data_IF_000039488523
#
_entry.id   IF_000039488523
#
_cell.length_a   1.000
_cell.length_b   1.000
_cell.length_c   1.000
_cell.angle_alpha   90.00
_cell.angle_beta   90.00
_cell.angle_gamma   90.00
#
_symmetry.space_group_name_H-M   'P 1'
#
loop_
_entity.id
_entity.type
_entity.pdbx_description
1 polymer ?
#
# COMPACT_ATOMS: atom_id res chain seq x y z
N UNK A 1 36.39 39.34 -10.24
CA UNK A 1 35.55 39.16 -11.47
C UNK A 1 34.82 37.61 -11.27
N UNK A 2 33.67 37.68 -10.54
CA UNK A 2 33.13 35.96 -10.61
C UNK A 2 32.59 35.70 -11.82
N UNK A 3 32.43 34.25 -12.23
CA UNK A 3 31.72 34.01 -13.19
C UNK A 3 30.43 33.48 -12.81
N UNK A 4 29.09 34.21 -13.64
CA UNK A 4 28.09 33.95 -13.56
C UNK A 4 27.37 33.05 -14.21
N UNK A 5 27.51 31.71 -14.03
CA UNK A 5 27.30 30.45 -15.06
C UNK A 5 27.24 29.22 -14.23
N UNK A 6 27.08 28.81 -13.27
CA UNK A 6 27.01 27.93 -12.45
C UNK A 6 25.16 27.70 -11.56
N UNK A 7 25.38 28.73 -11.67
CA UNK A 7 23.45 29.11 -10.35
C UNK A 7 22.12 28.32 -10.98
N UNK A 8 21.93 28.70 -12.26
CA UNK A 8 21.35 28.00 -13.16
C UNK A 8 20.71 26.41 -12.98
N UNK A 9 21.52 25.93 -13.18
CA UNK A 9 21.48 24.36 -13.33
C UNK A 9 21.14 23.65 -12.05
N UNK A 10 21.72 24.30 -11.41
CA UNK A 10 22.01 24.00 -9.62
C UNK A 10 19.98 24.49 -9.23
N UNK A 11 19.47 25.35 -9.71
CA UNK A 11 18.41 26.22 -9.39
C UNK A 11 17.70 25.66 -10.11
N UNK A 12 17.37 24.76 -11.26
CA UNK A 12 16.50 24.20 -12.10
C UNK A 12 16.34 22.28 -11.34
N UNK A 13 17.62 22.29 -10.74
CA UNK A 13 17.83 20.76 -10.36
C UNK A 13 16.83 20.91 -8.73
N UNK A 14 16.91 22.40 -7.87
CA UNK A 14 16.58 22.30 -6.56
C UNK A 14 14.60 22.36 -7.18
N UNK A 15 14.47 22.76 -8.10
CA UNK A 15 12.78 22.99 -8.53
C UNK A 15 11.94 21.77 -9.31
N UNK A 16 13.09 21.33 -9.98
CA UNK A 16 12.09 19.31 -10.27
C UNK A 16 12.51 18.94 -9.30
N UNK A 17 12.90 18.73 -7.73
CA UNK A 17 13.21 17.89 -6.78
C UNK A 17 12.20 18.55 -6.27
N UNK A 18 11.77 19.89 -5.58
CA UNK A 18 10.83 20.21 -5.20
C UNK A 18 9.33 20.07 -6.13
N UNK A 19 9.34 20.22 -7.07
CA UNK A 19 7.93 19.68 -7.86
C UNK A 19 7.99 18.22 -7.61
N UNK A 20 8.97 17.39 -7.43
CA UNK A 20 8.64 16.43 -7.36
C UNK A 20 8.04 15.89 -5.90
N UNK A 21 8.25 16.25 -5.00
CA UNK A 21 8.28 15.97 -3.55
C UNK A 21 6.90 16.47 -3.32
N UNK A 22 6.92 17.81 -3.99
CA UNK A 22 5.45 18.31 -3.78
C UNK A 22 3.95 17.26 -4.74
N UNK A 23 4.45 16.61 -6.28
CA UNK A 23 3.68 15.86 -6.45
C UNK A 23 3.28 14.29 -6.09
N UNK A 24 4.61 13.93 -4.90
CA UNK A 24 4.52 12.82 -4.34
C UNK A 24 3.64 13.47 -3.24
N UNK A 25 3.72 13.80 -2.31
CA UNK A 25 2.96 14.86 -1.19
C UNK A 25 1.80 15.10 -1.34
N UNK A 26 1.18 15.55 -2.55
CA UNK A 26 -0.25 15.39 -2.84
C UNK A 26 -0.85 14.46 -3.44
N UNK A 27 0.13 13.53 -4.16
CA UNK A 27 -0.76 11.68 -4.18
C UNK A 27 -0.81 11.35 -3.20
N UNK A 28 0.56 11.44 -2.20
CA UNK A 28 -0.10 11.00 -0.47
C UNK A 28 -1.08 11.82 0.03
N UNK A 29 -1.50 13.12 -0.04
CA UNK A 29 -3.04 13.71 0.47
C UNK A 29 -3.92 13.07 0.22
N UNK A 30 -4.29 12.84 -1.08
CA UNK A 30 -5.63 13.28 -1.91
C UNK A 30 -5.78 11.22 -1.91
N UNK A 31 -5.30 10.04 -1.56
CA UNK A 31 -5.77 9.28 -1.82
C UNK A 31 -6.42 8.80 0.16
N UNK A 32 -6.13 9.62 0.94
CA UNK A 32 -6.35 9.36 2.42
C UNK A 32 -7.56 10.05 2.87
N UNK A 33 -8.73 10.16 2.07
CA UNK A 33 -9.48 11.12 2.11
C UNK A 33 -10.91 10.50 1.78
N UNK A 34 -11.49 9.65 2.66
CA UNK A 34 -13.32 9.25 3.32
C UNK A 34 -13.82 8.28 2.08
N UNK A 35 -14.22 7.66 3.02
CA UNK A 35 -15.35 5.93 2.89
C UNK A 35 -16.18 6.59 4.11
N UNK A 36 -17.23 7.17 4.05
CA UNK A 36 -18.16 7.27 5.29
C UNK A 36 -19.39 6.46 4.74
N UNK A 37 -19.19 5.36 5.26
CA UNK A 37 -20.56 3.98 5.29
C UNK A 37 -20.57 3.16 6.45
N UNK A 38 -21.59 2.39 7.17
CA UNK A 38 -21.19 1.28 7.85
C UNK A 38 -20.18 0.43 7.71
N UNK A 39 -19.31 0.35 9.02
CA UNK A 39 -18.41 -0.73 8.33
C UNK A 39 -18.90 -2.35 7.97
N UNK A 40 -19.23 -2.59 6.93
CA UNK A 40 -18.92 -3.96 6.88
C UNK A 40 -17.32 -4.62 6.60
N UNK A 41 -16.83 -5.08 7.26
CA UNK A 41 -15.77 -5.76 7.84
C UNK A 41 -15.61 -7.39 6.19
N UNK A 42 -14.97 -6.76 5.61
CA UNK A 42 -14.86 -8.51 4.68
C UNK A 42 -13.44 -8.58 4.85
N UNK A 43 -13.07 -10.01 4.05
CA UNK A 43 -11.62 -10.75 4.18
C UNK A 43 -11.32 -11.03 3.02
N UNK A 44 -9.97 -10.99 2.42
CA UNK A 44 -9.61 -11.35 1.25
C UNK A 44 -8.60 -11.96 1.87
N UNK A 45 -8.37 -12.90 1.15
CA UNK A 45 -6.32 -14.08 0.91
C UNK A 45 -6.27 -13.46 -0.32
N UNK A 46 -4.76 -12.80 -0.07
CA UNK A 46 -4.36 -12.89 -1.33
C UNK A 46 -3.09 -13.55 -1.33
N UNK A 47 -2.88 -14.19 -2.39
CA UNK A 47 -1.54 -14.79 -2.89
C UNK A 47 -0.60 -13.76 -3.05
N UNK A 48 0.76 -14.10 -2.45
CA UNK A 48 1.74 -13.13 -2.83
C UNK A 48 2.88 -14.12 -3.43
N UNK A 49 3.44 -13.85 -4.62
CA UNK A 49 4.46 -14.37 -5.38
C UNK A 49 5.80 -13.27 -5.26
N UNK A 50 7.30 -14.23 -5.20
CA UNK A 50 8.08 -13.75 -4.33
C UNK A 50 8.49 -13.30 -3.34
N UNK A 51 7.89 -13.61 -2.12
CA UNK A 51 8.12 -13.78 -0.53
C UNK A 51 9.31 -14.70 -0.11
N UNK A 52 9.98 -14.45 0.30
CA UNK A 52 11.29 -14.98 0.49
C UNK A 52 11.55 -15.92 2.29
N UNK A 53 11.04 -14.68 2.54
CA UNK A 53 11.33 -14.81 4.42
C UNK A 53 10.30 -14.11 5.33
N UNK A 54 10.28 -14.26 6.63
CA UNK A 54 9.39 -13.32 7.75
C UNK A 54 9.41 -12.10 7.86
N UNK A 55 10.74 -11.62 7.77
CA UNK A 55 10.69 -9.92 7.20
C UNK A 55 10.22 -9.21 6.22
N UNK A 56 10.03 -10.11 4.90
CA UNK A 56 9.44 -9.50 3.79
C UNK A 56 7.81 -9.60 3.97
N UNK A 57 7.44 -10.92 4.41
CA UNK A 57 5.97 -10.35 5.58
C UNK A 57 5.62 -9.28 5.90
N UNK A 58 6.27 -9.05 7.16
CA UNK A 58 6.42 -8.09 8.08
C UNK A 58 5.87 -6.64 7.42
N UNK A 59 6.80 -6.23 6.68
CA UNK A 59 7.18 -5.42 5.47
C UNK A 59 5.63 -5.28 4.62
N UNK A 60 5.05 -6.28 4.11
CA UNK A 60 4.06 -6.26 3.33
C UNK A 60 3.01 -5.79 4.57
N UNK A 61 3.03 -6.67 5.31
CA UNK A 61 1.76 -6.35 6.70
C UNK A 61 1.46 -4.80 6.65
N UNK A 62 3.02 -4.42 7.34
CA UNK A 62 3.13 -3.07 7.52
C UNK A 62 2.67 -2.00 6.45
N UNK A 63 2.63 -2.53 5.10
CA UNK A 63 2.36 -1.57 3.71
C UNK A 63 0.78 -1.24 3.95
N UNK A 64 0.07 -2.78 4.15
CA UNK A 64 -1.50 -3.19 3.78
C UNK A 64 -1.48 -1.95 5.36
N UNK A 65 -1.06 -2.23 6.19
CA UNK A 65 -1.45 -1.54 7.92
C UNK A 65 -1.82 -0.22 7.38
N UNK A 66 -1.16 0.07 6.44
CA UNK A 66 -1.07 1.97 6.64
C UNK A 66 -2.02 2.59 5.38
N UNK A 67 -2.57 1.14 4.50
CA UNK A 67 -4.15 1.92 3.58
C UNK A 67 -5.13 1.77 4.98
N UNK A 68 -5.94 3.53 4.51
CA UNK A 68 -7.32 3.42 5.65
C UNK A 68 -7.92 2.63 5.06
N UNK A 69 -9.07 1.70 6.08
CA UNK A 69 -9.57 0.92 5.57
C UNK A 69 -9.28 -1.02 6.20
N UNK A 70 -8.03 -0.92 6.28
CA UNK A 70 -7.56 -1.94 6.76
C UNK A 70 -7.78 -2.30 8.30
N UNK A 71 -8.38 -3.46 9.09
CA UNK A 71 -8.60 -3.38 9.99
C UNK A 71 -7.82 -4.65 10.58
N UNK A 72 -6.88 -5.50 10.20
CA UNK A 72 -5.94 -6.38 10.44
C UNK A 72 -5.45 -7.17 9.34
N UNK A 73 -4.20 -7.49 8.91
CA UNK A 73 -3.40 -8.09 7.88
C UNK A 73 -2.38 -8.75 8.31
N UNK A 74 -2.61 -10.09 8.23
CA UNK A 74 -2.05 -11.17 8.61
C UNK A 74 -1.41 -12.15 7.18
N UNK A 75 0.54 -11.86 6.84
CA UNK A 75 0.76 -11.81 6.05
C UNK A 75 1.68 -13.21 6.76
N UNK A 76 1.59 -14.62 6.01
CA UNK A 76 2.34 -15.79 6.78
C UNK A 76 2.91 -16.40 5.32
N UNK A 77 4.67 -16.28 5.37
CA UNK A 77 5.44 -16.75 4.28
C UNK A 77 5.03 -18.38 4.14
N UNK A 78 5.06 -19.18 5.27
CA UNK A 78 4.88 -20.46 5.33
C UNK A 78 3.43 -20.85 4.52
N UNK A 79 2.69 -20.01 4.09
CA UNK A 79 1.44 -19.82 3.29
C UNK A 79 1.64 -19.41 1.86
N UNK A 80 2.35 -18.81 1.68
CA UNK A 80 2.77 -17.84 0.85
C UNK A 80 1.63 -16.57 0.61
N UNK A 81 0.52 -16.75 1.71
CA UNK A 81 -0.73 -15.69 1.30
C UNK A 81 -0.96 -15.09 2.54
N UNK A 82 -1.36 -13.79 2.21
CA UNK A 82 -1.96 -12.46 3.21
C UNK A 82 -3.16 -12.62 2.75
N UNK A 83 -3.77 -12.67 4.16
CA UNK A 83 -5.21 -12.56 4.73
C UNK A 83 -5.89 -10.81 5.35
N UNK A 84 -6.25 -10.51 4.73
CA UNK A 84 -6.15 -8.66 5.34
C UNK A 84 -7.89 -9.03 5.42
N UNK A 85 -7.82 -8.32 6.58
CA UNK A 85 -9.54 -8.14 7.01
C UNK A 85 -9.70 -6.17 6.82
N UNK A 86 -10.41 -6.26 5.83
CA UNK A 86 -10.53 -5.06 5.42
C UNK A 86 -12.02 -4.02 5.30
N UNK A 87 -12.78 -3.06 5.44
CA UNK A 87 -13.92 -2.45 5.47
C UNK A 87 -13.97 -2.23 3.74
N UNK A 88 -15.24 -2.69 3.74
CA UNK A 88 -16.28 -2.72 2.59
C UNK A 88 -16.17 -1.81 2.02
N UNK A 89 -16.23 -0.76 1.07
CA UNK A 89 -16.24 0.65 1.05
C UNK A 89 -15.16 1.59 1.20
N UNK A 90 -14.12 1.30 2.24
CA UNK A 90 -13.46 2.42 2.48
C UNK A 90 -11.96 1.82 1.86
N UNK A 91 -11.64 0.37 1.61
CA UNK A 91 -10.42 0.04 0.92
C UNK A 91 -10.80 -1.04 -0.53
N UNK A 92 -10.48 -0.93 -1.41
CA UNK A 92 -11.19 -2.18 -2.48
C UNK A 92 -9.62 -3.17 -2.76
N UNK A 93 -10.26 -4.68 -3.13
CA UNK A 93 -9.09 -5.25 -3.30
C UNK A 93 -7.65 -5.10 -3.96
N UNK A 94 -8.39 -4.16 -5.10
CA UNK A 94 -7.63 -3.43 -6.03
C UNK A 94 -6.67 -2.46 -5.31
N UNK A 95 -6.50 -2.15 -4.50
CA UNK A 95 -6.02 -0.94 -3.80
C UNK A 95 -5.08 -1.91 -3.22
N UNK A 96 -5.32 -2.58 -2.11
CA UNK A 96 -4.55 -4.03 -1.31
C UNK A 96 -3.01 -4.39 -2.66
N UNK A 97 -3.88 -4.79 -3.37
CA UNK A 97 -3.12 -5.23 -4.89
C UNK A 97 -2.12 -4.49 -5.56
N UNK A 98 -2.33 -2.88 -5.34
CA UNK A 98 -1.61 -1.98 -5.72
C UNK A 98 -0.23 -1.58 -4.79
N UNK A 99 -0.83 -1.47 -3.70
CA UNK A 99 0.32 -1.75 -2.16
C UNK A 99 1.37 -2.78 -2.58
N UNK A 100 0.96 -3.75 -2.55
CA UNK A 100 1.47 -4.96 -2.32
C UNK A 100 2.75 -5.27 -3.83
N UNK A 101 2.37 -4.61 -5.00
CA UNK A 101 2.88 -4.39 -6.23
C UNK A 101 3.69 -3.39 -5.75
N UNK A 102 3.45 -2.27 -5.12
CA UNK A 102 4.34 -0.96 -5.22
C UNK A 102 5.45 -1.41 -4.09
N UNK A 103 5.83 -2.18 -3.50
CA UNK A 103 6.68 -2.88 -3.04
C UNK A 103 7.59 -3.66 -3.37
N UNK A 104 6.69 -4.43 -4.75
CA UNK A 104 7.35 -4.75 -5.73
C UNK A 104 7.84 -6.65 -5.79
N UNK A 105 6.33 -6.94 -4.83
CA UNK A 105 5.53 -8.26 -5.12
C UNK A 105 4.91 -8.20 -5.96
N UNK A 106 4.54 -9.29 -6.44
CA UNK A 106 3.30 -10.00 -6.93
C UNK A 106 2.39 -10.20 -5.99
N UNK A 107 1.01 -9.61 -6.45
CA UNK A 107 -0.25 -9.88 -5.62
C UNK A 107 -1.57 -10.19 -6.54
N UNK A 108 -1.84 -11.70 -5.95
CA UNK A 108 -2.91 -12.42 -6.96
C UNK A 108 -4.08 -12.76 -5.93
N UNK A 109 -4.91 -11.20 -5.86
CA UNK A 109 -6.16 -11.46 -4.91
C UNK A 109 -6.99 -12.77 -5.15
N UNK A 110 -7.15 -13.60 -4.06
CA UNK A 110 -8.05 -14.84 -4.50
C UNK A 110 -9.49 -14.60 -4.21
N UNK A 111 -10.23 -15.36 -4.03
CA UNK A 111 -11.82 -14.87 -3.69
C UNK A 111 -12.06 -14.36 -2.51
N UNK A 112 -12.60 -13.13 -2.39
CA UNK A 112 -13.00 -12.51 -1.09
C UNK A 112 -14.32 -12.96 -0.68
N UNK A 113 -14.08 -13.97 0.13
CA UNK A 113 -14.71 -14.73 0.86
C UNK A 113 -15.00 -14.13 2.39
N UNK A 114 -16.49 -14.04 2.93
CA UNK A 114 -16.83 -13.55 4.04
C UNK A 114 -15.85 -14.43 4.81
N UNK A 115 -15.15 -13.35 5.47
CA UNK A 115 -14.18 -14.07 6.68
C UNK A 115 -15.34 -15.44 8.05
N UNK A 116 -14.33 -16.10 7.56
CA UNK A 116 -14.51 -17.48 7.98
C UNK A 116 -14.92 -17.34 9.61
N UNK A 117 -16.40 -17.48 10.38
CA UNK A 117 -17.58 -17.37 11.52
C UNK A 117 -16.33 -18.44 12.14
N UNK A 118 -15.82 -18.62 12.98
CA UNK A 118 -14.91 -19.38 14.01
C UNK A 118 -15.68 -20.41 14.12
N UNK A 119 -15.01 -21.84 13.99
CA UNK A 119 -15.35 -23.07 14.43
C UNK A 119 -15.18 -23.13 15.40
N UNK A 120 -16.05 -23.66 16.56
CA UNK A 120 -15.99 -23.57 18.16
C UNK A 120 -15.03 -24.26 18.83
#
# INVERSE_FOLDING_TARGET
MPRPSTNRLRQSLDQIARSLLMCLAVCALLVVGACKGEPRTMQVEIAVEGMVCDSCAEAITHELERLEGVRAADVSYDRGSAVVTYEEGAVEVAALEEAIEGIGYQAEPGAAEPAPEPET
#
